data_IF_067899103739
#
_entry.id   IF_067899103739
#
_cell.length_a   1.000
_cell.length_b   1.000
_cell.length_c   1.000
_cell.angle_alpha   90.00
_cell.angle_beta   90.00
_cell.angle_gamma   90.00
#
_symmetry.space_group_name_H-M   'P 1'
#
loop_
_entity.id
_entity.type
_entity.pdbx_description
1 polymer ?
#
# COMPACT_ATOMS: atom_id res chain seq x y z
N UNK A 1 -6.21 -27.24 4.81
CA UNK A 1 -5.84 -26.63 3.81
C UNK A 1 -5.53 -27.64 2.83
N UNK A 2 -6.13 -28.08 1.16
CA UNK A 2 -5.31 -28.12 0.51
C UNK A 2 -4.45 -27.89 -0.19
N UNK A 3 -3.36 -28.52 -0.92
CA UNK A 3 -2.06 -27.83 -1.51
C UNK A 3 -2.13 -26.90 -2.52
N UNK A 4 -3.23 -27.36 -3.65
CA UNK A 4 -3.57 -26.00 -4.53
C UNK A 4 -4.27 -24.80 -3.74
N UNK A 5 -4.84 -25.08 -2.45
CA UNK A 5 -5.62 -23.38 -1.69
C UNK A 5 -4.06 -22.83 -1.13
N UNK A 6 -3.25 -23.67 -0.84
CA UNK A 6 -1.73 -23.07 -0.23
C UNK A 6 -1.04 -22.53 -1.23
N UNK A 7 -1.10 -22.85 -2.52
CA UNK A 7 0.09 -22.03 -3.41
C UNK A 7 -1.51 -20.58 -4.26
N UNK A 8 -2.62 -20.86 -3.94
CA UNK A 8 -3.39 -19.91 -4.27
C UNK A 8 -3.30 -18.48 -3.18
N UNK A 9 -2.90 -19.02 -1.91
CA UNK A 9 -2.70 -18.29 -0.89
C UNK A 9 -1.49 -17.55 -0.97
N UNK A 10 -0.61 -18.41 -1.19
CA UNK A 10 1.12 -17.84 -1.55
C UNK A 10 0.89 -16.63 -2.18
N UNK A 11 0.54 -16.71 -3.55
CA UNK A 11 -0.05 -15.76 -4.92
C UNK A 11 -0.52 -14.69 -4.44
N UNK A 12 -1.57 -14.60 -3.25
CA UNK A 12 -2.46 -13.46 -2.55
C UNK A 12 -1.68 -12.67 -1.77
N UNK A 13 -0.76 -13.49 -1.10
CA UNK A 13 0.24 -13.10 0.16
C UNK A 13 1.23 -12.03 -0.33
N UNK A 14 1.63 -12.49 -1.34
CA UNK A 14 3.20 -12.28 -2.34
C UNK A 14 2.54 -11.06 -3.19
N UNK A 15 1.33 -11.04 -3.44
CA UNK A 15 0.56 -9.41 -4.59
C UNK A 15 0.82 -8.69 -3.30
N UNK A 16 -0.21 -8.91 -2.16
CA UNK A 16 -0.37 -7.83 -0.55
C UNK A 16 0.78 -7.18 -0.75
N UNK A 17 2.01 -8.51 -0.52
CA UNK A 17 3.06 -7.97 0.25
C UNK A 17 3.84 -7.08 -0.88
N UNK A 18 3.95 -6.92 -1.70
CA UNK A 18 4.36 -6.19 -2.97
C UNK A 18 3.12 -4.93 -3.15
N UNK A 19 2.23 -4.77 -2.89
CA UNK A 19 1.45 -3.22 -3.00
C UNK A 19 1.76 -2.61 -1.80
N UNK A 20 1.76 -3.47 -0.43
CA UNK A 20 2.56 -2.77 0.95
C UNK A 20 3.70 -2.34 0.64
N UNK A 21 4.50 -2.55 0.48
CA UNK A 21 5.61 -1.98 0.14
C UNK A 21 5.92 -1.07 -0.78
N UNK A 22 5.25 -0.86 -2.23
CA UNK A 22 4.91 -0.06 -2.54
C UNK A 22 4.08 1.13 -2.03
N UNK A 23 3.37 1.00 -1.36
CA UNK A 23 2.38 1.97 -0.42
C UNK A 23 3.67 2.72 0.40
N UNK A 24 4.77 1.46 0.88
CA UNK A 24 5.30 2.21 2.14
C UNK A 24 6.71 3.13 1.64
N UNK A 25 7.36 2.74 -0.15
CA UNK A 25 8.04 3.36 -0.43
C UNK A 25 7.45 4.89 -0.99
N UNK A 26 6.21 4.81 -1.65
CA UNK A 26 5.43 5.69 -1.66
C UNK A 26 5.46 7.21 -0.77
N UNK A 27 5.10 6.69 0.56
CA UNK A 27 5.20 7.38 1.93
C UNK A 27 6.12 7.80 2.36
N UNK A 28 7.27 7.43 2.24
CA UNK A 28 8.71 7.20 2.21
C UNK A 28 9.28 8.39 1.71
N UNK A 29 8.78 8.10 0.15
CA UNK A 29 9.34 9.37 -0.82
C UNK A 29 8.63 10.49 -0.57
N UNK A 30 7.03 10.35 -0.51
CA UNK A 30 6.48 12.05 0.09
C UNK A 30 6.84 12.81 1.26
N UNK A 31 7.58 11.66 2.50
CA UNK A 31 7.97 12.21 3.86
C UNK A 31 9.00 13.02 3.68
N UNK A 32 9.92 12.29 2.73
CA UNK A 32 11.10 12.84 2.44
C UNK A 32 11.44 14.26 1.69
N UNK A 33 10.28 13.87 0.40
CA UNK A 33 9.67 15.40 -0.38
C UNK A 33 9.00 16.37 0.74
N UNK A 34 8.54 16.09 1.35
CA UNK A 34 7.92 17.28 2.61
C UNK A 34 9.17 17.94 3.19
N UNK A 35 10.12 17.20 4.07
CA UNK A 35 10.90 17.31 5.19
C UNK A 35 11.88 18.09 4.50
N UNK A 36 12.39 17.92 3.27
CA UNK A 36 13.49 18.21 2.44
C UNK A 36 13.52 19.75 1.28
N UNK A 37 11.57 19.48 1.34
CA UNK A 37 11.69 20.16 0.03
C UNK A 37 10.39 21.80 0.28
N UNK A 38 9.76 21.18 1.76
CA UNK A 38 8.88 22.13 1.66
C UNK A 38 9.11 23.76 2.31
N UNK A 39 10.43 23.70 3.19
CA UNK A 39 10.94 24.54 4.03
C UNK A 39 11.25 25.67 2.69
N UNK A 40 11.73 25.18 1.21
CA UNK A 40 12.03 25.87 0.22
C UNK A 40 11.13 26.63 -0.80
N UNK A 41 9.49 26.52 -0.26
CA UNK A 41 8.56 27.44 -1.26
C UNK A 41 7.22 26.27 -1.43
N UNK A 42 6.28 27.27 -2.13
CA UNK A 42 5.16 26.42 -2.05
C UNK A 42 5.07 25.39 -2.89
N UNK A 43 5.72 25.29 -4.19
CA UNK A 43 5.47 23.80 -4.94
C UNK A 43 5.95 22.82 -4.11
N UNK A 44 7.11 22.90 -3.59
CA UNK A 44 7.75 21.84 -2.22
C UNK A 44 6.33 21.19 -1.39
N UNK A 45 5.34 22.00 -0.90
CA UNK A 45 4.36 21.55 0.19
C UNK A 45 3.30 21.08 -1.00
N UNK A 46 3.03 21.28 -2.24
CA UNK A 46 1.89 20.92 -3.05
C UNK A 46 2.01 20.13 -3.62
N UNK A 47 3.35 19.63 -3.80
CA UNK A 47 3.71 17.93 -4.66
C UNK A 47 3.87 17.11 -3.41
N UNK A 48 4.16 17.14 -1.47
CA UNK A 48 4.18 16.23 -0.97
C UNK A 48 2.96 16.48 -0.99
N UNK A 49 1.93 17.13 -0.51
CA UNK A 49 0.39 16.96 -0.33
C UNK A 49 -0.01 16.26 -1.22
N UNK A 50 0.03 15.93 -2.33
CA UNK A 50 -0.52 15.28 -3.82
C UNK A 50 0.27 13.82 -3.38
N UNK A 51 1.28 13.62 -3.35
CA UNK A 51 1.98 12.44 -2.98
C UNK A 51 1.01 11.70 -1.45
N UNK A 52 1.63 12.53 -0.71
CA UNK A 52 0.32 12.27 0.66
C UNK A 52 -0.75 11.70 -0.19
N UNK A 53 -1.60 12.25 -0.39
CA UNK A 53 -3.38 12.03 -0.70
C UNK A 53 -3.41 10.60 -2.06
N UNK A 54 -1.94 10.86 -2.52
CA UNK A 54 -2.06 9.41 -3.38
C UNK A 54 -1.12 8.28 -2.68
N UNK A 55 -0.69 8.20 -1.94
CA UNK A 55 -0.62 7.03 -0.59
C UNK A 55 -1.17 6.58 0.07
N UNK A 56 -2.18 8.03 0.29
CA UNK A 56 -3.49 7.64 1.36
C UNK A 56 -4.35 6.62 0.24
N UNK A 57 -4.94 7.31 -0.82
CA UNK A 57 -5.51 6.23 -1.73
C UNK A 57 -5.33 4.62 -2.26
N UNK A 58 -3.70 4.70 -2.25
CA UNK A 58 -3.21 3.63 -2.23
C UNK A 58 -3.41 2.34 -1.29
N UNK A 59 -3.41 3.32 0.42
CA UNK A 59 -3.39 2.45 1.30
C UNK A 59 -4.70 2.13 1.02
N UNK A 60 -5.89 2.95 1.02
CA UNK A 60 -7.08 2.46 1.31
C UNK A 60 -7.91 1.23 0.30
N UNK A 61 -6.99 1.34 -0.63
CA UNK A 61 -6.84 0.54 -2.16
C UNK A 61 -6.15 -1.55 -1.09
N UNK A 62 -5.10 -0.95 -0.99
CA UNK A 62 -4.63 -2.43 -0.03
C UNK A 62 -5.40 -2.50 0.81
N UNK A 63 -6.33 -2.04 2.05
CA UNK A 63 -6.91 -2.13 3.20
C UNK A 63 -7.80 -3.12 2.56
N UNK A 64 -8.80 -2.30 1.24
CA UNK A 64 -10.08 -3.26 0.63
C UNK A 64 -9.50 -5.16 0.24
N UNK A 65 -8.26 -5.19 -0.18
CA UNK A 65 -7.68 -6.13 -1.21
C UNK A 65 -7.44 -7.28 0.53
N UNK A 66 -6.47 -6.91 1.34
CA UNK A 66 -6.25 -7.28 2.87
C UNK A 66 -8.01 -7.79 3.08
N UNK A 67 -8.56 -7.16 3.18
CA UNK A 67 -9.60 -7.53 3.64
C UNK A 67 -10.59 -8.53 3.48
N UNK A 68 -10.56 -8.61 2.39
CA UNK A 68 -11.34 -9.52 1.26
C UNK A 68 -10.25 -11.25 0.86
N UNK A 69 -8.86 -10.87 1.05
CA UNK A 69 -8.74 -12.11 1.27
C UNK A 69 -8.47 -12.68 2.55
N UNK A 70 -8.36 -11.86 3.61
CA UNK A 70 -8.73 -12.75 4.84
C UNK A 70 -10.22 -12.85 5.17
N UNK A 71 -10.93 -12.44 4.62
CA UNK A 71 -12.55 -12.99 4.77
C UNK A 71 -12.17 -14.17 4.06
N UNK A 72 -11.52 -14.28 2.45
CA UNK A 72 -11.30 -15.63 1.61
C UNK A 72 -10.66 -16.61 2.48
N UNK A 73 -9.91 -16.22 3.18
CA UNK A 73 -9.10 -17.36 4.09
C UNK A 73 -10.20 -17.71 5.07
N UNK A 74 -10.98 -16.98 5.94
CA UNK A 74 -11.56 -17.51 7.01
C UNK A 74 -12.87 -18.53 6.27
N UNK A 75 -13.20 -18.53 5.18
CA UNK A 75 -14.44 -19.43 4.34
C UNK A 75 -13.57 -20.47 3.47
N UNK A 76 -12.11 -20.37 3.67
CA UNK A 76 -11.70 -22.14 3.76
C UNK A 76 -11.82 -23.10 4.44
N UNK A 77 -11.91 -23.94 4.42
CA UNK A 77 -12.56 -25.41 4.87
C UNK A 77 -10.82 -25.99 5.65
#
# INVERSE_FOLDING_TARGET
MDEATKQAFKGRFVMLTVMLNIVILCFAMAAFVLLRFAPEGAPGLVIGVILLAIGAAFSVSFWKRYTLTKAWLHEQP
#
